data_IF_586191746462
#
_entry.id   IF_586191746462
#
_cell.length_a   1.000
_cell.length_b   1.000
_cell.length_c   1.000
_cell.angle_alpha   90.00
_cell.angle_beta   90.00
_cell.angle_gamma   90.00
#
_symmetry.space_group_name_H-M   'P 1'
#
loop_
_entity.id
_entity.type
_entity.pdbx_description
1 polymer ?
#
# COMPACT_ATOMS: atom_id res chain seq x y z
N UNK A 1 6.51 -1.71 -15.70
CA UNK A 1 6.56 -1.25 -14.38
C UNK A 1 6.31 0.10 -14.72
N UNK A 2 4.44 0.45 -14.64
CA UNK A 2 4.59 2.18 -14.44
C UNK A 2 4.65 2.74 -13.13
N UNK A 3 5.28 3.69 -13.75
CA UNK A 3 5.75 4.81 -12.28
C UNK A 3 4.76 5.76 -12.52
N UNK A 4 4.49 6.31 -11.38
CA UNK A 4 3.49 7.44 -11.53
C UNK A 4 4.99 8.42 -12.26
N UNK A 5 4.99 8.96 -13.38
CA UNK A 5 6.39 9.51 -14.13
C UNK A 5 7.13 10.67 -13.51
N UNK A 6 8.10 10.29 -13.36
CA UNK A 6 9.23 11.38 -13.90
C UNK A 6 9.75 12.05 -14.92
N UNK A 7 9.91 13.15 -15.19
CA UNK A 7 10.09 13.63 -16.64
C UNK A 7 10.84 14.36 -17.05
N UNK A 8 12.03 14.18 -17.40
CA UNK A 8 12.85 15.69 -18.07
C UNK A 8 12.56 15.99 -19.17
N UNK A 9 12.84 17.53 -18.60
CA UNK A 9 12.10 18.46 -20.08
C UNK A 9 12.58 18.18 -21.64
N UNK A 10 13.44 17.08 -21.49
CA UNK A 10 14.07 17.16 -22.96
C UNK A 10 13.21 15.71 -23.66
N UNK A 11 12.19 14.95 -23.10
CA UNK A 11 11.99 13.49 -23.17
C UNK A 11 11.10 13.85 -23.96
N UNK A 12 10.24 14.88 -24.82
CA UNK A 12 9.31 15.07 -25.09
C UNK A 12 7.39 15.88 -23.95
N UNK A 13 6.98 17.02 -24.97
CA UNK A 13 6.90 18.02 -24.56
C UNK A 13 4.77 18.18 -24.68
N UNK A 14 4.87 16.87 -25.27
CA UNK A 14 3.45 16.65 -25.45
C UNK A 14 2.57 15.28 -25.04
N UNK A 15 3.00 15.01 -23.81
CA UNK A 15 2.34 13.74 -23.06
C UNK A 15 1.09 14.00 -22.93
N UNK A 16 0.37 13.29 -23.60
CA UNK A 16 -1.13 13.10 -23.42
C UNK A 16 -1.60 12.28 -22.03
N UNK A 17 -1.98 12.77 -20.95
CA UNK A 17 -2.16 12.51 -19.64
C UNK A 17 -4.07 12.23 -19.53
N UNK A 18 -4.48 11.17 -19.25
CA UNK A 18 -5.56 11.33 -19.02
C UNK A 18 -6.20 10.98 -17.26
N UNK A 19 -7.07 11.91 -17.06
CA UNK A 19 -7.26 12.31 -15.39
C UNK A 19 -8.54 11.04 -15.14
N UNK A 20 -8.30 10.20 -14.33
CA UNK A 20 -9.02 9.16 -14.08
C UNK A 20 -9.87 9.57 -12.31
N UNK A 21 -11.18 8.65 -12.63
CA UNK A 21 -12.01 8.95 -11.12
C UNK A 21 -11.40 8.12 -10.17
N UNK A 22 -12.40 7.94 -9.02
CA UNK A 22 -12.66 6.90 -8.62
C UNK A 22 -13.28 5.82 -8.60
N UNK A 23 -13.02 4.76 -8.66
CA UNK A 23 -14.00 3.49 -9.15
C UNK A 23 -13.94 3.40 -10.38
N UNK A 24 -13.38 3.87 -11.38
CA UNK A 24 -12.89 4.05 -12.93
C UNK A 24 -12.77 2.84 -13.20
N UNK A 25 -12.93 1.65 -14.37
CA UNK A 25 -11.92 0.86 -14.63
C UNK A 25 -11.63 1.50 -16.28
N UNK A 26 -10.18 0.73 -15.69
CA UNK A 26 -9.13 1.14 -17.43
C UNK A 26 -8.82 -0.02 -17.54
N UNK A 27 -8.78 -0.29 -19.13
CA UNK A 27 -8.49 -1.57 -19.69
C UNK A 27 -6.87 -1.22 -20.32
N UNK A 28 -6.23 -2.52 -20.23
CA UNK A 28 -4.82 -2.02 -20.81
C UNK A 28 -4.51 -4.21 -21.62
N UNK A 29 -5.14 -4.08 -22.85
CA UNK A 29 -5.44 -5.24 -23.57
C UNK A 29 -5.87 -6.29 -22.63
N UNK A 30 -5.93 -7.40 -22.08
CA UNK A 30 -6.72 -8.19 -21.36
C UNK A 30 -6.45 -7.87 -19.72
N UNK A 31 -5.55 -6.60 -19.84
CA UNK A 31 -5.82 -6.69 -18.37
C UNK A 31 -6.64 -5.34 -17.77
N UNK A 32 -7.41 -5.89 -16.79
CA UNK A 32 -8.85 -4.68 -16.04
C UNK A 32 -8.23 -4.07 -14.68
N UNK A 33 -8.02 -3.11 -14.40
CA UNK A 33 -7.74 -1.84 -13.30
C UNK A 33 -9.09 -0.98 -12.75
N UNK A 34 -8.92 -1.13 -11.44
CA UNK A 34 -9.75 -0.27 -10.73
C UNK A 34 -8.85 0.58 -10.38
N UNK A 35 -9.44 1.99 -10.28
CA UNK A 35 -8.77 3.53 -9.88
C UNK A 35 -9.42 3.63 -8.26
N UNK A 36 -8.51 3.44 -7.46
CA UNK A 36 -9.43 3.60 -6.40
C UNK A 36 -8.40 4.90 -5.59
N UNK A 37 -9.08 6.08 -5.49
CA UNK A 37 -8.35 7.23 -5.24
C UNK A 37 -8.33 7.18 -3.78
N UNK A 38 -6.92 7.55 -3.17
CA UNK A 38 -6.63 7.29 -1.74
C UNK A 38 -5.71 8.68 -1.19
N UNK A 39 -6.95 10.37 -1.32
CA UNK A 39 -5.62 11.23 -0.57
C UNK A 39 -5.50 11.01 0.96
N UNK A 40 -4.00 11.52 0.72
CA UNK A 40 -3.06 10.85 1.86
C UNK A 40 -1.86 11.85 1.96
N UNK A 41 -0.90 10.63 1.14
CA UNK A 41 0.55 11.04 1.08
C UNK A 41 0.44 12.37 -0.13
N UNK A 42 -0.28 12.17 -1.04
CA UNK A 42 -0.43 13.45 -1.85
C UNK A 42 -2.33 13.76 -2.03
N UNK A 43 -2.74 14.96 -2.58
CA UNK A 43 -4.28 14.96 -2.52
C UNK A 43 -5.02 14.34 -3.73
N UNK A 44 -3.94 14.07 -4.95
CA UNK A 44 -4.21 13.32 -5.86
C UNK A 44 -4.15 12.11 -5.80
N UNK A 45 -3.36 11.23 -4.91
CA UNK A 45 -2.94 9.56 -5.05
C UNK A 45 -3.98 8.92 -5.79
N UNK A 46 -3.34 7.75 -6.30
CA UNK A 46 -4.72 6.65 -6.45
C UNK A 46 -3.69 5.45 -6.76
N UNK A 47 -4.37 4.18 -6.02
CA UNK A 47 -3.86 2.97 -6.02
C UNK A 47 -4.33 2.66 -7.55
N UNK A 48 -3.84 1.48 -8.22
CA UNK A 48 -4.61 0.73 -9.20
C UNK A 48 -4.60 -0.44 -8.97
N UNK A 49 -5.70 -0.86 -9.16
CA UNK A 49 -5.92 -2.88 -8.37
C UNK A 49 -6.27 -3.34 -9.53
N UNK A 50 -5.48 -3.91 -10.12
CA UNK A 50 -5.35 -5.20 -11.18
C UNK A 50 -6.54 -5.66 -10.88
N UNK A 51 -7.26 -6.53 -11.81
CA UNK A 51 -7.90 -8.01 -11.21
C UNK A 51 -7.07 -9.23 -11.98
N UNK A 52 -7.30 -10.12 -11.44
CA UNK A 52 -7.02 -11.65 -11.58
C UNK A 52 -7.97 -12.60 -12.08
N UNK A 53 -8.30 -13.20 -13.38
CA UNK A 53 -8.65 -14.36 -13.51
C UNK A 53 -8.68 -15.96 -12.44
N UNK A 54 -7.50 -15.85 -12.16
CA UNK A 54 -7.23 -17.14 -11.53
C UNK A 54 -6.05 -17.01 -10.30
N UNK A 55 -5.89 -15.32 -9.96
CA UNK A 55 -5.13 -15.39 -8.63
C UNK A 55 -4.92 -14.72 -7.64
N UNK A 56 -4.57 -13.87 -7.06
CA UNK A 56 -5.05 -12.72 -6.24
C UNK A 56 -4.82 -11.67 -6.65
N UNK A 57 -6.00 -10.73 -6.59
CA UNK A 57 -5.80 -9.14 -7.20
C UNK A 57 -4.49 -8.71 -6.72
N UNK A 58 -3.63 -7.99 -7.82
CA UNK A 58 -2.72 -6.88 -7.32
C UNK A 58 -2.79 -5.61 -7.07
N UNK A 59 -2.28 -4.93 -6.29
CA UNK A 59 -2.37 -3.26 -5.57
C UNK A 59 -1.39 -2.86 -6.01
N UNK A 60 -1.32 -1.97 -6.81
CA UNK A 60 0.03 -1.03 -7.15
C UNK A 60 -0.19 0.30 -6.21
N UNK A 61 0.14 0.43 -5.00
CA UNK A 61 0.32 1.62 -3.99
C UNK A 61 1.14 2.56 -3.82
N UNK A 62 2.35 2.87 -4.79
CA UNK A 62 3.07 4.07 -4.70
C UNK A 62 3.56 4.32 -3.54
N UNK A 63 3.19 5.24 -3.14
CA UNK A 63 3.91 6.29 -2.13
C UNK A 63 2.92 5.96 -0.77
N UNK A 64 1.36 5.37 -1.30
CA UNK A 64 0.37 5.94 -0.27
C UNK A 64 0.69 4.31 1.32
N UNK A 65 0.65 3.42 0.43
CA UNK A 65 0.91 1.90 1.05
C UNK A 65 2.21 1.31 0.78
N UNK A 66 2.62 0.92 2.02
CA UNK A 66 4.21 0.10 2.01
C UNK A 66 3.75 -1.46 2.82
N UNK A 67 4.89 -2.39 2.47
CA UNK A 67 5.27 -3.41 3.45
C UNK A 67 5.36 -2.39 4.75
N UNK A 68 3.95 -2.77 6.22
CA UNK A 68 4.54 -2.35 7.28
C UNK A 68 4.47 -0.63 7.67
N UNK A 69 3.85 -0.41 7.00
CA UNK A 69 3.92 1.35 6.63
C UNK A 69 3.34 2.19 5.63
N UNK A 70 2.76 3.35 6.00
CA UNK A 70 1.69 4.73 5.15
C UNK A 70 2.88 4.96 4.37
N UNK A 71 2.87 5.83 3.39
CA UNK A 71 3.31 7.20 3.48
C UNK A 71 3.32 8.40 4.08
N UNK A 72 4.22 9.23 4.23
CA UNK A 72 4.44 10.39 4.75
C UNK A 72 3.32 11.32 4.31
N UNK A 73 2.79 12.42 4.83
CA UNK A 73 1.13 13.66 4.70
C UNK A 73 1.96 14.41 4.20
N UNK A 74 2.53 14.61 3.08
CA UNK A 74 2.88 15.99 2.64
C UNK A 74 1.82 17.07 2.46
N UNK A 75 0.68 16.63 1.35
CA UNK A 75 -0.22 17.75 1.54
C UNK A 75 -1.45 16.89 1.95
N UNK A 76 -1.60 15.95 2.85
CA UNK A 76 -2.97 15.49 3.63
C UNK A 76 -3.05 15.33 4.81
N UNK A 77 -3.71 14.77 5.76
CA UNK A 77 -4.13 14.95 7.27
C UNK A 77 -3.85 13.69 7.48
N UNK A 78 -3.95 13.45 9.23
CA UNK A 78 -4.02 11.92 9.42
C UNK A 78 -5.49 11.55 9.53
N UNK A 79 -6.71 12.47 9.72
CA UNK A 79 -8.24 12.22 9.71
C UNK A 79 -8.26 11.77 7.81
N UNK A 80 -7.72 12.24 7.18
CA UNK A 80 -7.41 12.17 5.72
C UNK A 80 -7.10 10.79 5.45
N UNK A 81 -5.96 10.33 5.30
CA UNK A 81 -5.05 9.29 5.53
C UNK A 81 -6.24 8.13 5.99
N UNK A 82 -6.25 8.07 7.42
CA UNK A 82 -7.33 7.40 7.83
C UNK A 82 -8.32 6.69 7.50
N UNK A 83 -9.39 7.80 6.91
CA UNK A 83 -10.25 7.97 6.13
C UNK A 83 -9.67 7.07 4.49
N UNK A 84 -8.85 7.18 3.96
CA UNK A 84 -8.52 6.73 2.76
C UNK A 84 -8.44 5.25 2.86
N UNK A 85 -7.24 4.75 4.14
CA UNK A 85 -7.07 3.86 4.88
C UNK A 85 -8.69 2.37 4.96
N UNK A 86 -9.64 2.81 5.05
CA UNK A 86 -10.87 2.11 5.02
C UNK A 86 -10.98 1.38 3.60
N UNK A 87 -10.35 1.82 2.74
CA UNK A 87 -10.43 0.94 1.34
C UNK A 87 -10.11 -0.69 1.40
N UNK A 88 -8.90 -0.84 2.48
CA UNK A 88 -8.18 -1.97 2.81
C UNK A 88 -9.58 -2.86 3.41
N UNK A 89 -10.47 -2.91 3.97
CA UNK A 89 -11.99 -3.56 4.60
C UNK A 89 -12.60 -3.99 3.61
N UNK A 90 -12.35 -3.70 2.30
CA UNK A 90 -12.85 -4.33 0.98
C UNK A 90 -12.03 -4.91 0.38
N UNK A 91 -10.84 -5.06 0.61
CA UNK A 91 -9.66 -6.10 -0.20
C UNK A 91 -9.46 -7.30 0.39
N UNK A 92 -9.51 -8.28 -0.73
CA UNK A 92 -9.36 -9.65 -0.24
C UNK A 92 -8.07 -9.93 0.35
N UNK A 93 -8.42 -10.73 1.28
CA UNK A 93 -6.98 -11.16 2.43
C UNK A 93 -5.68 -11.84 1.50
N UNK A 94 -6.29 -11.80 1.00
CA UNK A 94 -5.01 -12.96 -0.79
C UNK A 94 -4.16 -11.86 -1.19
N UNK A 95 -4.72 -10.39 -1.48
CA UNK A 95 -4.42 -9.48 -2.34
C UNK A 95 -3.15 -9.08 -2.41
N UNK A 96 -2.04 -8.51 -3.60
CA UNK A 96 -1.18 -8.55 -3.32
C UNK A 96 -0.99 -6.90 -2.92
N UNK A 97 0.58 -6.45 -2.59
CA UNK A 97 0.39 -5.15 -2.47
C UNK A 97 2.04 -4.57 -3.14
N UNK A 98 2.03 -3.91 -4.16
CA UNK A 98 3.42 -3.58 -4.63
C UNK A 98 3.48 -1.85 -4.43
N UNK A 99 4.71 -1.85 -3.34
CA UNK A 99 4.63 -0.22 -3.48
C UNK A 99 5.64 0.45 -4.28
N UNK A 100 5.53 1.57 -3.84
CA UNK A 100 6.60 2.31 -4.85
C UNK A 100 7.85 2.49 -4.07
N UNK A 101 8.30 2.08 -3.03
CA UNK A 101 9.62 2.35 -2.29
C UNK A 101 10.01 1.09 -1.48
N UNK A 102 11.08 0.34 -1.34
CA UNK A 102 11.07 -0.54 -0.79
C UNK A 102 12.04 0.09 0.91
N UNK A 103 10.87 0.09 1.42
CA UNK A 103 10.93 0.61 2.91
C UNK A 103 10.79 -0.55 3.57
N UNK A 104 10.63 -1.44 3.69
CA UNK A 104 9.98 -2.71 4.56
C UNK A 104 10.82 -2.92 5.63
N UNK A 105 12.03 -2.92 5.62
CA UNK A 105 12.87 -3.02 6.81
C UNK A 105 12.85 -1.86 7.92
N UNK A 106 12.81 -0.58 7.34
CA UNK A 106 13.24 0.30 8.74
C UNK A 106 11.28 0.62 8.87
N UNK A 107 10.40 0.41 8.31
CA UNK A 107 8.79 0.29 8.73
C UNK A 107 8.80 -0.91 9.43
N UNK A 108 9.22 -2.02 9.60
CA UNK A 108 8.86 -3.24 10.78
C UNK A 108 9.97 -3.01 11.90
N UNK A 109 11.10 -2.59 11.88
CA UNK A 109 12.16 -2.02 12.78
C UNK A 109 11.32 -1.14 14.11
N UNK A 110 10.58 0.22 12.86
CA UNK A 110 9.78 0.67 13.70
C UNK A 110 8.77 0.26 14.55
N UNK A 111 8.00 -0.49 13.69
CA UNK A 111 6.90 -1.91 14.32
C UNK A 111 6.77 -2.21 15.33
N UNK A 112 8.33 -2.95 15.44
CA UNK A 112 9.11 -3.84 16.33
C UNK A 112 9.08 -2.98 17.66
N UNK A 113 9.41 -1.98 17.56
CA UNK A 113 9.68 -0.70 19.07
C UNK A 113 8.64 -0.67 19.68
N UNK A 114 7.81 -0.41 18.86
CA UNK A 114 5.89 -0.32 19.72
C UNK A 114 5.70 -1.55 19.62
N UNK A 115 5.97 -2.59 19.18
CA UNK A 115 5.20 -4.20 19.33
C UNK A 115 5.99 -5.29 19.27
N UNK A 116 6.77 -5.57 20.24
CA UNK A 116 8.20 -6.00 19.96
C UNK A 116 7.85 -7.74 20.32
N UNK A 117 6.93 -7.90 20.51
CA UNK A 117 6.30 -9.57 20.73
C UNK A 117 5.04 -9.73 19.48
N UNK A 118 4.78 -8.90 18.63
CA UNK A 118 4.01 -9.14 18.14
C UNK A 118 4.84 -10.46 16.82
N UNK A 119 4.22 -11.64 17.05
CA UNK A 119 4.95 -12.97 16.06
C UNK A 119 4.60 -12.95 14.63
N UNK A 120 3.26 -12.04 14.56
CA UNK A 120 3.06 -11.83 12.84
C UNK A 120 4.14 -10.62 12.49
N UNK A 121 4.28 -9.80 12.42
CA UNK A 121 5.20 -8.84 12.86
C UNK A 121 6.57 -9.04 12.31
N UNK A 122 6.93 -10.43 13.44
CA UNK A 122 7.88 -10.82 13.43
C UNK A 122 8.48 -12.15 12.50
N UNK A 123 7.40 -12.77 11.97
CA UNK A 123 7.32 -13.43 10.23
C UNK A 123 7.36 -12.72 9.23
N UNK A 124 7.01 -11.47 9.41
CA UNK A 124 7.13 -10.53 8.17
C UNK A 124 8.78 -9.98 8.17
N UNK A 125 9.12 -9.77 9.40
CA UNK A 125 10.76 -9.35 9.56
C UNK A 125 11.63 -10.59 9.22
N UNK A 126 11.67 -11.60 9.11
CA UNK A 126 12.19 -13.14 8.59
C UNK A 126 12.07 -13.15 7.01
N UNK A 127 10.76 -13.01 6.41
CA UNK A 127 10.64 -12.95 5.02
C UNK A 127 11.52 -12.41 4.51
N UNK A 128 11.30 -10.88 5.28
CA UNK A 128 11.81 -9.48 4.31
C UNK A 128 13.17 -9.57 4.93
N UNK A 129 14.01 -10.28 5.64
CA UNK A 129 15.76 -10.27 5.82
C UNK A 129 15.72 -11.00 4.62
N UNK A 130 15.19 -12.34 4.77
CA UNK A 130 15.82 -13.54 3.89
C UNK A 130 15.40 -12.95 2.25
N UNK A 131 14.26 -12.65 1.96
CA UNK A 131 14.67 -11.67 0.84
C UNK A 131 15.42 -10.95 0.47
N UNK A 132 15.96 -10.22 1.46
CA UNK A 132 16.76 -9.03 1.22
C UNK A 132 18.92 -9.18 1.00
N UNK A 133 18.42 -10.32 2.06
CA UNK A 133 20.06 -11.14 1.64
C UNK A 133 20.16 -11.95 0.27
N UNK A 134 18.87 -12.54 -0.70
CA UNK A 134 19.11 -13.04 -1.87
C UNK A 134 18.74 -12.02 -3.05
N UNK A 135 18.97 -10.45 -2.46
CA UNK A 135 18.82 -9.55 -3.53
C UNK A 135 17.13 -9.40 -4.29
N UNK A 136 16.29 -9.98 -3.56
CA UNK A 136 14.81 -9.85 -4.02
C UNK A 136 13.84 -8.63 -3.33
N UNK A 137 13.24 -8.09 -4.42
CA UNK A 137 12.15 -6.84 -3.89
C UNK A 137 11.30 -7.99 -2.36
N UNK A 138 11.06 -7.01 -1.47
CA UNK A 138 10.15 -7.63 -0.58
C UNK A 138 8.47 -7.64 -1.05
N UNK A 139 8.07 -7.76 -1.90
CA UNK A 139 7.08 -8.14 -2.71
C UNK A 139 6.53 -8.65 -2.90
N UNK A 140 7.05 -10.17 -2.70
CA UNK A 140 6.88 -11.47 -2.73
C UNK A 140 6.35 -11.77 -1.31
N UNK A 141 6.70 -10.98 -0.50
CA UNK A 141 5.92 -11.06 1.47
C UNK A 141 4.61 -10.84 1.43
N UNK A 142 4.30 -10.31 0.12
CA UNK A 142 3.24 -9.32 0.49
C UNK A 142 1.60 -10.52 0.96
N UNK A 143 1.23 -11.71 1.11
CA UNK A 143 0.50 -12.63 1.42
C UNK A 143 0.58 -12.42 3.28
N UNK A 144 1.58 -12.38 3.81
CA UNK A 144 1.77 -12.21 5.63
C UNK A 144 0.98 -10.70 5.83
N UNK A 145 1.69 -9.59 5.06
CA UNK A 145 2.25 -7.77 5.74
C UNK A 145 0.73 -7.24 5.71
N UNK A 146 -0.43 -8.48 5.00
CA UNK A 146 -1.87 -7.83 4.86
C UNK A 146 -2.68 -8.36 6.26
N UNK A 147 -2.09 -9.21 6.87
CA UNK A 147 -2.75 -9.89 8.44
C UNK A 147 -2.69 -8.87 9.29
N UNK A 148 -1.69 -8.18 8.93
CA UNK A 148 -1.13 -7.77 11.11
C UNK A 148 -0.92 -6.67 10.82
N UNK A 149 -0.90 -5.58 10.03
CA UNK A 149 -0.90 -3.82 10.26
C UNK A 149 -1.74 -3.05 10.06
N UNK A 150 -3.43 -3.07 9.23
CA UNK A 150 -3.98 -2.36 8.99
C UNK A 150 -5.15 -2.16 9.57
N UNK A 151 -5.82 -3.15 10.58
CA UNK A 151 -7.05 -3.23 11.44
C UNK A 151 -7.10 -2.14 12.36
N UNK A 152 -7.46 -0.97 11.50
CA UNK A 152 -7.79 0.48 12.58
C UNK A 152 -9.08 0.32 13.06
N UNK A 153 -9.06 -0.79 14.28
CA UNK A 153 -10.78 -1.22 14.97
C UNK A 153 -11.10 0.36 15.32
N UNK A 154 -12.02 0.82 14.44
CA UNK A 154 -13.21 1.91 15.02
C UNK A 154 -13.94 1.99 16.23
N UNK A 155 -13.13 1.30 17.39
CA UNK A 155 -14.51 0.85 18.45
C UNK A 155 -13.42 1.53 19.74
N UNK A 156 -13.37 2.60 19.95
CA UNK A 156 -13.32 3.27 21.57
C UNK A 156 -14.16 4.44 21.16
N UNK A 157 -15.26 4.27 22.48
CA UNK A 157 -16.32 5.91 22.50
C UNK A 157 -15.49 7.04 23.04
N UNK A 158 -14.29 7.27 23.06
CA UNK A 158 -13.33 8.00 23.64
C UNK A 158 -12.48 8.67 22.80
N UNK A 159 -12.71 8.87 21.37
CA UNK A 159 -11.92 9.70 20.53
C UNK A 159 -10.46 9.53 20.16
N UNK A 160 -9.91 8.36 20.37
CA UNK A 160 -8.66 7.73 20.39
C UNK A 160 -8.80 6.83 19.51
N UNK A 161 -7.77 6.87 18.00
CA UNK A 161 -7.89 5.09 17.17
C UNK A 161 -6.51 4.39 18.11
N UNK A 162 -6.72 3.59 18.66
CA UNK A 162 -6.02 1.83 19.09
C UNK A 162 -5.26 1.20 17.95
N UNK A 163 -4.00 1.06 17.81
CA UNK A 163 -4.10 0.27 16.71
C UNK A 163 -3.74 -0.92 17.62
N UNK A 164 -4.78 -1.66 17.34
CA UNK A 164 -4.95 -3.24 17.75
C UNK A 164 -4.33 -4.52 16.70
N UNK A 165 -2.86 -4.63 16.70
CA UNK A 165 -2.34 -5.95 15.92
C UNK A 165 -3.22 -7.54 16.11
N UNK A 166 -4.39 -7.53 15.83
CA UNK A 166 -4.67 -9.08 15.92
C UNK A 166 -4.10 -10.44 15.62
N UNK A 167 -3.70 -11.20 15.69
CA UNK A 167 -3.13 -12.51 15.16
C UNK A 167 -4.15 -13.10 14.11
#
# INVERSE_FOLDING_TARGET
>A
MVFPFAFHPVDNKNFMFRLVKNGEVIEVGKLRFTVILVPGHTKGHAIYRLHTENGPDCLFTGDFLFIAGIGKMFEGSAKRMLRSLSFLDNLPRSALVFPGHEYSMENIEFALRLEPSNGALLAVDRLVRDRRMHKLPSDATQKLAKIHFLRFSSRNANNGYMCELHA
#
